data_IF_433166775410
#
_entry.id   IF_433166775410
#
_cell.length_a   1.000
_cell.length_b   1.000
_cell.length_c   1.000
_cell.angle_alpha   90.00
_cell.angle_beta   90.00
_cell.angle_gamma   90.00
#
_symmetry.space_group_name_H-M   'P 1'
#
loop_
_entity.id
_entity.type
_entity.pdbx_description
1 polymer ?
#
# COMPACT_ATOMS: atom_id res chain seq x y z
N UNK A 1 31.63 12.75 -6.56
CA UNK A 1 31.08 13.69 -6.77
C UNK A 1 29.34 13.83 -7.36
N UNK A 2 28.60 14.24 -7.26
CA UNK A 2 27.03 14.49 -7.28
C UNK A 2 27.06 16.01 -8.69
N UNK A 3 26.63 15.60 -9.57
CA UNK A 3 25.80 16.54 -10.73
C UNK A 3 24.75 17.12 -10.27
N UNK A 4 24.38 18.07 -10.21
CA UNK A 4 22.88 18.77 -10.14
C UNK A 4 22.86 19.02 -11.74
N UNK A 5 21.58 18.27 -12.45
CA UNK A 5 21.45 18.65 -13.91
C UNK A 5 20.97 19.60 -14.16
N UNK A 6 20.09 20.23 -13.40
CA UNK A 6 19.40 21.80 -13.35
C UNK A 6 18.18 22.28 -11.87
N UNK A 7 18.84 23.65 -12.23
CA UNK A 7 18.10 24.22 -10.81
C UNK A 7 16.33 24.22 -11.42
N UNK A 8 15.94 24.72 -12.51
CA UNK A 8 14.64 24.97 -12.80
C UNK A 8 14.50 24.90 -14.43
N UNK A 9 14.74 23.58 -14.87
CA UNK A 9 14.19 23.01 -16.53
C UNK A 9 13.33 22.53 -16.43
N UNK A 10 11.98 23.50 -16.40
CA UNK A 10 10.69 22.76 -16.16
C UNK A 10 10.61 22.01 -17.50
N UNK A 11 10.47 22.40 -18.69
CA UNK A 11 10.54 21.94 -19.83
C UNK A 11 10.97 20.01 -19.62
N UNK A 12 11.66 19.94 -19.15
CA UNK A 12 12.53 18.56 -19.11
C UNK A 12 12.06 18.01 -18.01
N UNK A 13 11.75 18.46 -16.86
CA UNK A 13 11.03 17.93 -15.34
C UNK A 13 12.34 18.00 -15.05
N UNK A 14 13.31 18.75 -14.78
CA UNK A 14 14.73 18.11 -13.95
C UNK A 14 14.40 19.65 -13.27
N UNK A 15 13.33 19.73 -12.54
CA UNK A 15 13.36 21.18 -11.27
C UNK A 15 13.66 20.71 -9.98
N UNK A 16 14.64 21.71 -9.56
CA UNK A 16 14.95 21.48 -8.01
C UNK A 16 14.31 22.48 -7.23
N UNK A 17 14.08 23.76 -8.06
CA UNK A 17 12.99 25.18 -7.72
C UNK A 17 12.24 24.48 -6.86
N UNK A 18 12.28 25.58 -5.59
CA UNK A 18 10.67 25.28 -4.82
C UNK A 18 9.78 25.76 -5.37
N UNK A 19 8.37 25.29 -5.95
CA UNK A 19 7.36 25.73 -6.37
C UNK A 19 6.29 25.67 -5.18
N UNK A 20 4.72 26.51 -5.66
CA UNK A 20 4.04 26.28 -4.68
C UNK A 20 3.21 25.21 -4.31
N UNK A 21 3.61 24.22 -5.01
CA UNK A 21 2.68 22.62 -4.90
C UNK A 21 3.53 21.65 -4.02
N UNK A 22 4.49 21.87 -4.29
CA UNK A 22 5.81 21.20 -3.52
C UNK A 22 6.80 21.95 -2.53
N UNK A 23 6.86 22.88 -2.44
CA UNK A 23 7.65 23.91 -1.70
C UNK A 23 8.86 23.57 -1.77
N UNK A 24 9.66 23.11 -0.63
CA UNK A 24 11.11 22.62 -0.87
C UNK A 24 10.98 21.22 -1.13
N UNK A 25 10.22 20.47 -1.39
CA UNK A 25 10.47 18.98 -1.48
C UNK A 25 11.07 18.24 -2.39
N UNK A 26 12.04 18.72 -3.44
CA UNK A 26 13.00 18.50 -4.12
C UNK A 26 14.57 18.76 -3.59
N UNK A 27 14.59 19.56 -2.90
CA UNK A 27 15.81 19.86 -2.24
C UNK A 27 15.45 19.02 -0.79
N UNK A 28 14.69 19.27 -0.34
CA UNK A 28 14.78 18.37 1.10
C UNK A 28 15.09 16.96 0.51
N UNK A 29 14.32 16.50 -0.88
CA UNK A 29 14.74 14.56 -0.74
C UNK A 29 16.27 14.44 -0.83
N UNK A 30 16.89 15.65 -2.34
CA UNK A 30 18.01 16.24 -2.04
C UNK A 30 19.55 16.04 -1.09
N UNK A 31 18.92 16.65 0.12
CA UNK A 31 18.97 16.80 1.08
C UNK A 31 19.32 15.70 1.84
N UNK A 32 17.85 14.49 2.17
CA UNK A 32 17.79 13.69 2.76
C UNK A 32 19.15 12.23 1.97
N UNK A 33 18.95 12.24 0.21
CA UNK A 33 19.75 11.15 -0.42
C UNK A 33 21.40 11.65 0.07
N UNK A 34 22.14 13.30 0.27
CA UNK A 34 22.80 12.91 1.22
C UNK A 34 23.48 12.47 1.89
N UNK A 35 22.37 13.60 2.98
CA UNK A 35 22.54 13.03 4.42
C UNK A 35 22.57 11.32 4.73
N UNK A 36 21.27 10.49 3.71
CA UNK A 36 21.37 8.52 4.36
C UNK A 36 22.91 8.19 3.30
N UNK A 37 23.60 8.90 2.63
CA UNK A 37 25.03 8.87 1.96
C UNK A 37 25.74 9.24 2.94
N UNK A 38 26.07 10.11 3.78
CA UNK A 38 26.92 10.69 4.61
C UNK A 38 26.71 10.24 5.66
N UNK A 39 25.55 9.47 6.52
CA UNK A 39 25.34 9.19 7.46
C UNK A 39 24.65 7.58 7.00
N UNK A 40 25.44 6.04 7.04
CA UNK A 40 24.81 5.13 6.79
C UNK A 40 23.68 5.27 8.19
N UNK A 41 22.30 5.47 7.97
CA UNK A 41 21.05 5.75 9.08
C UNK A 41 21.55 4.83 10.02
N UNK A 42 21.38 5.40 11.28
CA UNK A 42 21.43 4.85 12.44
C UNK A 42 20.13 4.35 11.94
N UNK A 43 20.23 2.94 11.38
CA UNK A 43 18.39 2.45 10.99
C UNK A 43 17.68 1.97 11.84
N UNK A 44 16.11 2.39 11.74
CA UNK A 44 15.59 1.71 11.95
C UNK A 44 15.71 0.19 11.44
N UNK A 45 15.96 -1.02 12.49
CA UNK A 45 16.75 -2.30 12.29
C UNK A 45 15.13 -2.13 11.08
N UNK A 46 15.18 -3.22 10.21
CA UNK A 46 14.21 -3.84 8.91
C UNK A 46 13.72 -4.58 10.22
N UNK A 47 13.78 -4.74 11.50
CA UNK A 47 12.41 -4.95 12.66
C UNK A 47 11.21 -4.35 12.58
N UNK A 48 11.26 -3.21 12.57
CA UNK A 48 10.21 -1.94 12.73
C UNK A 48 9.84 -1.53 11.82
N UNK A 49 8.36 -2.27 11.64
CA UNK A 49 7.53 -2.21 10.28
C UNK A 49 6.22 -1.41 10.66
N UNK A 50 5.53 -0.18 9.99
CA UNK A 50 4.42 0.40 10.72
C UNK A 50 3.16 -0.67 9.82
N UNK A 51 2.36 -0.21 10.45
CA UNK A 51 0.83 -0.39 10.00
C UNK A 51 -0.06 0.32 9.86
N UNK A 52 -0.28 0.61 8.58
CA UNK A 52 -1.35 1.58 8.22
C UNK A 52 -2.88 1.27 8.05
N UNK A 53 -3.47 0.93 8.62
CA UNK A 53 -5.10 0.59 8.82
C UNK A 53 -6.03 1.54 8.26
N UNK A 54 -6.80 1.88 7.39
CA UNK A 54 -8.19 2.43 6.87
C UNK A 54 -9.24 1.91 8.08
N UNK A 55 -9.85 2.90 8.81
CA UNK A 55 -10.62 2.34 9.68
C UNK A 55 -12.05 2.86 9.20
N UNK A 56 -12.72 2.64 8.01
CA UNK A 56 -14.26 2.94 7.79
C UNK A 56 -15.25 2.17 8.42
N UNK A 57 -14.88 1.05 9.03
CA UNK A 57 -15.98 -0.25 9.99
C UNK A 57 -15.24 0.00 11.72
N UNK A 58 -15.77 0.63 12.33
CA UNK A 58 -15.95 0.35 14.26
C UNK A 58 -15.79 -0.43 14.33
N UNK A 59 -16.93 -1.59 14.19
CA UNK A 59 -16.91 -2.37 14.88
C UNK A 59 -15.59 -3.53 14.47
N UNK A 60 -15.31 -3.26 13.67
CA UNK A 60 -14.05 -4.14 12.57
C UNK A 60 -12.93 -3.74 13.27
N UNK A 61 -12.73 -2.31 13.57
CA UNK A 61 -11.37 -1.75 14.02
C UNK A 61 -10.67 -2.86 15.39
N UNK A 62 -11.43 -3.53 16.02
CA UNK A 62 -11.38 -3.90 17.26
C UNK A 62 -10.83 -5.09 16.54
N UNK A 63 -11.32 -5.90 15.96
CA UNK A 63 -10.70 -6.85 15.10
C UNK A 63 -9.21 -7.18 14.71
N UNK A 64 -9.08 -5.91 14.12
CA UNK A 64 -8.18 -5.67 13.45
C UNK A 64 -6.82 -5.17 14.62
N UNK A 65 -7.00 -4.56 15.50
CA UNK A 65 -6.15 -4.27 16.71
C UNK A 65 -5.88 -5.61 17.82
N UNK A 66 -6.76 -6.27 17.66
CA UNK A 66 -6.31 -7.97 18.51
C UNK A 66 -5.13 -8.71 17.14
N UNK A 67 -5.35 -8.37 15.94
CA UNK A 67 -4.67 -9.33 15.38
C UNK A 67 -3.28 -8.52 15.12
N UNK A 68 -3.39 -7.37 15.07
CA UNK A 68 -2.03 -6.39 15.31
C UNK A 68 -1.23 -6.97 16.84
N UNK A 69 -1.72 -6.28 17.47
CA UNK A 69 -1.45 -7.13 18.78
C UNK A 69 -0.88 -8.48 18.92
N UNK A 70 -1.44 -9.67 18.73
CA UNK A 70 -1.16 -10.84 18.50
C UNK A 70 -0.24 -11.22 17.41
N UNK A 71 0.24 -10.25 16.79
CA UNK A 71 1.10 -10.63 15.52
C UNK A 71 2.60 -11.11 16.18
N UNK A 72 3.15 -10.78 17.19
CA UNK A 72 4.19 -10.53 17.96
C UNK A 72 5.19 -9.96 17.47
N UNK A 73 5.04 -8.77 16.37
CA UNK A 73 5.76 -7.70 15.55
C UNK A 73 5.74 -6.78 17.08
N UNK A 74 7.15 -5.81 16.80
CA UNK A 74 6.87 -4.35 17.36
C UNK A 74 6.38 -2.95 16.09
N UNK A 75 4.95 -3.04 16.12
CA UNK A 75 4.70 -1.88 15.15
C UNK A 75 4.10 -0.80 15.29
N UNK A 76 4.89 0.07 14.69
CA UNK A 76 4.17 1.55 14.95
C UNK A 76 2.73 1.30 14.10
N UNK A 77 1.88 2.33 14.08
CA UNK A 77 0.30 2.05 13.73
C UNK A 77 0.01 3.82 13.98
N UNK A 78 -0.40 3.78 12.07
CA UNK A 78 -1.46 4.90 11.98
C UNK A 78 -2.61 3.99 11.18
N UNK A 79 -3.73 4.82 12.10
CA UNK A 79 -4.79 4.58 11.57
C UNK A 79 -5.28 5.64 10.87
N UNK A 80 -5.88 5.33 9.32
CA UNK A 80 -6.67 7.21 8.89
C UNK A 80 -8.13 6.56 8.47
N UNK A 81 -8.59 7.42 8.87
CA UNK A 81 -10.25 7.25 8.79
C UNK A 81 -10.91 8.26 8.46
N UNK A 82 -12.52 8.13 7.85
CA UNK A 82 -13.12 9.57 7.07
C UNK A 82 -12.97 11.07 8.27
N UNK A 83 -12.94 11.93 8.04
CA UNK A 83 -12.65 13.31 8.89
C UNK A 83 -13.78 13.39 9.74
N UNK A 84 -14.73 12.74 9.64
CA UNK A 84 -16.08 12.84 10.73
C UNK A 84 -15.72 11.87 11.83
N UNK A 85 -15.09 10.94 11.81
CA UNK A 85 -14.68 9.93 12.60
C UNK A 85 -13.47 9.85 13.18
N UNK A 86 -12.63 10.77 13.25
CA UNK A 86 -11.16 10.85 13.66
C UNK A 86 -11.64 10.69 15.14
N UNK A 87 -12.27 11.26 15.85
CA UNK A 87 -12.62 11.24 17.29
C UNK A 87 -13.16 9.99 18.24
N UNK A 88 -14.05 9.18 17.09
CA UNK A 88 -14.79 7.62 17.16
C UNK A 88 -13.65 7.02 17.63
N UNK A 89 -12.47 7.19 16.73
CA UNK A 89 -11.58 5.96 16.39
C UNK A 89 -10.69 6.54 17.41
N UNK A 90 -10.37 7.80 17.84
CA UNK A 90 -9.22 7.97 19.06
C UNK A 90 -10.00 7.69 20.19
N UNK A 91 -11.29 7.57 20.38
CA UNK A 91 -11.67 7.14 21.76
C UNK A 91 -11.46 5.59 22.00
N UNK A 92 -11.75 4.96 20.56
CA UNK A 92 -11.80 3.57 20.44
C UNK A 92 -10.45 3.17 20.77
N UNK A 93 -9.28 3.41 20.26
CA UNK A 93 -7.94 3.44 20.02
C UNK A 93 -7.41 3.37 22.05
N UNK A 94 -7.88 4.70 22.84
CA UNK A 94 -7.71 4.72 24.05
C UNK A 94 -8.60 4.10 25.12
N UNK A 95 -9.71 3.53 24.78
CA UNK A 95 -10.32 2.55 25.40
C UNK A 95 -9.66 1.16 25.44
N UNK A 96 -8.91 0.91 24.21
CA UNK A 96 -8.08 -0.21 24.01
C UNK A 96 -6.62 -0.15 24.75
N UNK A 97 -6.17 0.78 25.01
CA UNK A 97 -5.16 1.59 25.15
C UNK A 97 -3.87 1.41 24.40
N UNK A 98 -4.67 1.76 23.00
CA UNK A 98 -3.35 1.50 22.03
C UNK A 98 -3.03 2.77 21.40
N UNK A 99 -1.69 3.47 21.38
CA UNK A 99 -0.94 4.38 21.08
C UNK A 99 -1.08 4.06 19.66
N UNK A 100 -1.81 5.35 18.79
CA UNK A 100 -1.78 5.40 17.39
C UNK A 100 -1.73 6.63 16.73
N UNK A 101 -1.15 6.73 15.51
CA UNK A 101 -1.13 8.48 15.13
C UNK A 101 -2.97 7.69 14.25
N UNK A 102 -3.50 9.13 14.67
CA UNK A 102 -4.94 8.86 13.56
C UNK A 102 -5.03 10.03 12.46
N UNK A 103 -5.38 9.72 11.64
CA UNK A 103 -5.18 10.65 10.15
C UNK A 103 -6.78 10.91 9.45
N UNK A 104 -7.20 12.06 9.30
CA UNK A 104 -8.61 11.62 8.61
C UNK A 104 -8.61 12.31 6.91
N UNK A 105 -9.47 11.82 6.46
CA UNK A 105 -9.60 12.04 5.19
C UNK A 105 -10.82 12.15 4.62
N UNK A 106 -10.85 13.25 3.52
CA UNK A 106 -12.41 12.93 3.32
C UNK A 106 -12.60 11.64 2.38
N UNK A 107 -13.91 11.51 2.67
CA UNK A 107 -14.10 10.23 1.75
C UNK A 107 -14.36 10.00 -0.17
N UNK A 108 -12.65 9.96 -0.09
CA UNK A 108 -12.20 9.90 -1.45
C UNK A 108 -11.36 8.91 -1.88
N UNK A 109 -11.59 8.63 -2.85
CA UNK A 109 -10.37 7.01 -3.23
C UNK A 109 -10.18 6.23 -1.88
N UNK A 110 -10.90 5.97 -1.49
CA UNK A 110 -11.24 4.92 -0.46
C UNK A 110 -10.31 5.09 0.62
N UNK A 111 -9.81 3.40 0.78
CA UNK A 111 -8.30 3.29 1.51
C UNK A 111 -7.17 3.28 0.66
N UNK A 112 -7.44 3.42 -0.67
CA UNK A 112 -6.16 3.41 -1.50
C UNK A 112 -5.65 5.25 -1.38
N UNK A 113 -6.41 6.40 -1.84
CA UNK A 113 -5.82 7.57 -1.34
C UNK A 113 -5.14 8.53 -0.23
N UNK A 114 -5.72 7.70 0.91
CA UNK A 114 -5.46 7.77 2.01
C UNK A 114 -4.28 7.09 2.60
N UNK A 115 -3.56 6.01 2.05
CA UNK A 115 -2.60 4.98 2.11
C UNK A 115 -1.60 5.63 1.47
N UNK A 116 -1.42 6.37 0.20
CA UNK A 116 -0.95 6.80 -0.61
C UNK A 116 -0.49 8.04 0.22
N UNK A 117 -1.02 8.94 0.42
CA UNK A 117 -0.78 10.33 1.61
C UNK A 117 0.46 9.86 2.58
N UNK A 118 -0.64 8.65 3.51
CA UNK A 118 0.47 8.04 4.50
C UNK A 118 1.86 7.71 3.92
N UNK A 119 1.52 6.65 3.03
CA UNK A 119 2.54 6.26 2.22
C UNK A 119 4.19 7.04 2.08
N UNK A 120 3.54 7.98 1.47
CA UNK A 120 4.87 9.24 1.19
C UNK A 120 5.24 9.79 2.47
N UNK A 121 4.39 9.99 3.26
CA UNK A 121 5.07 10.52 4.50
C UNK A 121 5.66 9.62 5.24
N UNK A 122 5.21 8.52 4.99
CA UNK A 122 5.98 7.46 6.26
C UNK A 122 7.68 6.97 5.93
N UNK A 123 7.84 7.25 4.11
CA UNK A 123 8.75 7.03 3.48
C UNK A 123 9.76 8.35 3.60
N UNK A 124 9.43 9.57 3.68
CA UNK A 124 10.37 10.51 4.17
C UNK A 124 10.49 10.79 5.72
N UNK A 125 9.54 10.21 6.31
CA UNK A 125 10.30 9.99 7.46
C UNK A 125 11.39 8.43 8.02
N UNK A 126 11.52 7.82 7.33
CA UNK A 126 12.39 6.95 6.99
C UNK A 126 12.15 5.79 6.93
N UNK A 127 10.70 5.69 7.19
CA UNK A 127 10.16 3.88 7.25
C UNK A 127 10.39 3.20 5.97
N UNK A 128 10.76 2.03 6.05
CA UNK A 128 10.85 0.61 4.90
C UNK A 128 9.98 -0.04 4.79
N UNK A 129 9.33 -0.34 5.48
CA UNK A 129 8.25 -1.97 5.35
C UNK A 129 7.07 -1.30 6.06
N UNK A 130 5.59 -1.52 5.27
CA UNK A 130 4.54 -1.24 5.55
C UNK A 130 3.41 -2.04 5.63
N UNK A 131 2.71 -2.02 6.36
CA UNK A 131 1.28 -3.71 6.00
C UNK A 131 0.28 -2.65 6.08
N UNK A 132 -0.04 -2.86 4.85
CA UNK A 132 -1.48 -2.01 4.91
C UNK A 132 -2.61 -2.41 4.88
N UNK A 133 -3.82 -2.65 6.03
CA UNK A 133 -4.91 -2.58 5.79
C UNK A 133 -6.25 -1.92 5.90
N UNK A 134 -6.92 -2.76 5.85
CA UNK A 134 -8.60 -1.84 6.38
C UNK A 134 -9.64 -2.88 6.94
N UNK A 135 -10.81 -1.91 7.06
CA UNK A 135 -11.95 -2.42 7.90
C UNK A 135 -13.14 -2.90 6.92
N UNK A 136 -12.69 -2.37 5.77
CA UNK A 136 -13.86 -2.77 4.36
C UNK A 136 -14.95 -3.74 4.84
N UNK A 137 -16.12 -3.60 4.75
CA UNK A 137 -16.84 -5.28 4.86
C UNK A 137 -17.63 -5.45 3.42
N UNK A 138 -17.33 -6.83 2.91
CA UNK A 138 -18.16 -7.30 1.73
C UNK A 138 -19.22 -7.12 2.11
N UNK A 139 -20.37 -5.79 1.74
CA UNK A 139 -21.83 -5.98 2.49
C UNK A 139 -23.06 -6.61 1.41
N UNK A 140 -22.04 -7.14 0.32
CA UNK A 140 -23.34 -8.07 -0.85
C UNK A 140 -22.74 -9.43 -0.40
N UNK A 141 -22.35 -10.28 0.13
CA UNK A 141 -22.02 -11.48 0.43
C UNK A 141 -21.97 -12.26 1.98
N UNK A 142 -22.61 -12.81 2.56
CA UNK A 142 -22.39 -13.77 3.78
C UNK A 142 -21.36 -13.97 3.88
N UNK A 143 -20.27 -14.24 3.29
CA UNK A 143 -18.98 -14.38 3.76
C UNK A 143 -17.61 -13.57 4.20
N UNK A 144 -18.18 -12.39 4.10
CA UNK A 144 -17.30 -11.67 4.50
C UNK A 144 -16.46 -11.08 5.38
N UNK A 145 -17.09 -11.73 6.35
CA UNK A 145 -16.31 -11.74 7.35
C UNK A 145 -15.20 -12.96 7.65
N UNK A 146 -15.61 -13.81 7.58
CA UNK A 146 -14.51 -15.37 6.81
C UNK A 146 -13.45 -14.65 6.11
N UNK A 147 -13.75 -13.88 4.88
CA UNK A 147 -12.83 -13.40 4.30
C UNK A 147 -11.54 -12.44 4.78
N UNK A 148 -12.46 -11.67 5.95
CA UNK A 148 -11.82 -10.67 5.91
C UNK A 148 -10.55 -11.52 7.02
N UNK A 149 -11.06 -12.26 8.26
CA UNK A 149 -10.49 -12.82 9.13
C UNK A 149 -9.03 -13.91 8.34
N UNK A 150 -9.50 -14.74 7.58
CA UNK A 150 -8.64 -15.12 6.44
C UNK A 150 -7.35 -14.24 6.15
N UNK A 151 -8.01 -12.88 5.34
CA UNK A 151 -6.81 -11.68 4.93
C UNK A 151 -5.76 -11.98 6.73
N UNK A 152 -6.33 -11.23 7.95
CA UNK A 152 -6.18 -11.05 8.71
C UNK A 152 -4.95 -12.33 9.46
N UNK A 153 -5.58 -13.66 9.40
CA UNK A 153 -4.98 -14.90 9.45
C UNK A 153 -3.51 -14.85 8.46
N UNK A 154 -3.37 -14.39 7.44
CA UNK A 154 -2.54 -14.62 6.05
C UNK A 154 -1.75 -13.29 6.49
N UNK A 155 -1.79 -12.53 7.07
CA UNK A 155 -1.02 -11.49 6.99
C UNK A 155 -0.67 -11.19 8.51
N UNK A 156 -1.02 -11.38 9.59
CA UNK A 156 -0.76 -11.18 11.04
C UNK A 156 -0.31 -12.45 12.10
N UNK A 157 -0.57 -13.31 11.55
CA UNK A 157 -0.54 -14.86 12.43
C UNK A 157 1.15 -14.47 12.76
N UNK A 158 1.56 -14.81 13.94
CA UNK A 158 3.34 -14.81 14.56
C UNK A 158 3.94 -15.25 13.62
N UNK A 159 3.52 -16.37 13.12
CA UNK A 159 4.40 -17.56 11.73
C UNK A 159 4.22 -16.91 10.77
N UNK A 160 3.37 -15.65 10.19
CA UNK A 160 3.17 -15.54 8.79
C UNK A 160 4.07 -14.12 8.99
N UNK A 161 3.97 -12.96 10.06
CA UNK A 161 4.42 -11.90 10.22
C UNK A 161 6.44 -12.08 10.78
N UNK A 162 6.31 -12.56 11.24
CA UNK A 162 8.05 -13.12 10.99
C UNK A 162 8.34 -14.01 9.69
N UNK A 163 8.04 -14.40 9.48
CA UNK A 163 8.10 -15.00 7.42
C UNK A 163 8.55 -13.63 6.80
N UNK A 164 7.41 -12.58 6.74
CA UNK A 164 7.51 -11.69 5.75
C UNK A 164 8.23 -10.49 6.06
N UNK A 165 9.22 -10.39 7.56
CA UNK A 165 9.69 -9.61 8.08
C UNK A 165 10.97 -9.88 8.27
N UNK A 166 11.91 -11.64 7.84
CA UNK A 166 12.24 -12.23 7.19
C UNK A 166 12.89 -12.01 5.84
N UNK A 167 11.92 -12.45 5.35
CA UNK A 167 11.88 -11.93 3.93
C UNK A 167 12.35 -10.58 2.98
N UNK A 168 11.69 -9.53 3.68
CA UNK A 168 12.64 -8.50 3.64
C UNK A 168 13.79 -7.94 3.81
N UNK A 169 14.10 -8.47 4.81
CA UNK A 169 15.79 -8.61 5.79
C UNK A 169 16.66 -9.56 4.78
N UNK A 170 16.25 -10.73 4.11
CA UNK A 170 17.10 -11.83 3.36
C UNK A 170 16.69 -11.14 1.83
N UNK A 171 15.66 -10.73 1.62
CA UNK A 171 15.94 -10.42 0.01
C UNK A 171 15.68 -8.75 -0.14
N UNK A 172 16.53 -8.02 -0.57
CA UNK A 172 16.33 -6.55 -0.62
C UNK A 172 16.18 -6.39 -2.15
N UNK A 173 14.96 -7.22 -2.80
CA UNK A 173 14.55 -7.02 -4.11
C UNK A 173 13.30 -7.17 -3.62
N UNK A 174 12.84 -8.08 -2.58
CA UNK A 174 11.16 -8.47 -2.24
C UNK A 174 10.40 -6.74 -1.72
N UNK A 175 9.34 -6.59 -2.98
CA UNK A 175 8.91 -5.24 -2.93
C UNK A 175 7.46 -5.45 -2.43
N UNK A 176 6.83 -6.77 -2.08
CA UNK A 176 5.67 -6.59 -2.00
C UNK A 176 5.18 -8.26 -2.01
N UNK A 177 4.80 -8.35 -0.67
CA UNK A 177 4.14 -9.67 -0.12
C UNK A 177 2.48 -9.81 0.53
N UNK A 178 1.92 -10.61 -0.46
CA UNK A 178 0.38 -10.92 -0.51
C UNK A 178 0.29 -12.56 -0.29
N UNK A 179 -1.62 -12.56 0.44
CA UNK A 179 -1.62 -13.33 0.37
C UNK A 179 -1.86 -14.23 -0.97
N UNK A 180 -1.44 -15.97 -1.16
CA UNK A 180 -1.23 -16.28 -2.61
C UNK A 180 -2.51 -16.93 -3.31
N UNK A 181 -3.66 -16.76 -2.77
CA UNK A 181 -5.18 -16.41 -3.39
C UNK A 181 -5.32 -15.26 -3.79
N UNK A 182 -5.24 -14.22 -3.37
CA UNK A 182 -4.90 -12.58 -3.48
C UNK A 182 -4.28 -12.43 -4.32
N UNK A 183 -3.20 -12.77 -4.94
CA UNK A 183 -2.41 -12.43 -6.25
C UNK A 183 -3.37 -12.75 -6.99
N UNK A 184 -3.83 -12.59 -8.06
CA UNK A 184 -4.52 -12.24 -8.99
C UNK A 184 -4.16 -11.47 -10.41
N UNK A 185 -4.04 -12.37 -11.54
CA UNK A 185 -3.85 -11.75 -12.90
C UNK A 185 -5.00 -10.66 -12.92
N UNK A 186 -4.32 -9.39 -13.73
CA UNK A 186 -5.15 -8.43 -14.06
C UNK A 186 -5.69 -8.20 -14.72
N UNK A 187 -5.82 -9.19 -16.25
CA UNK A 187 -6.48 -9.14 -17.47
C UNK A 187 -7.73 -10.21 -17.19
N UNK A 188 -7.48 -10.70 -16.32
CA UNK A 188 -8.79 -11.54 -16.09
C UNK A 188 -9.92 -10.57 -14.78
N UNK A 189 -9.27 -9.65 -14.54
CA UNK A 189 -10.01 -8.35 -13.79
C UNK A 189 -10.03 -6.78 -14.25
N UNK A 190 -9.67 -6.56 -15.08
CA UNK A 190 -9.61 -5.26 -15.78
C UNK A 190 -10.98 -4.22 -15.44
N UNK A 191 -11.95 -4.77 -16.10
CA UNK A 191 -13.24 -4.46 -15.55
C UNK A 191 -13.06 -3.01 -16.70
N UNK A 192 -13.81 -2.01 -15.47
CA UNK A 192 -13.89 -0.53 -15.98
C UNK A 192 -12.28 0.18 -15.59
N UNK A 193 -11.66 -0.65 -15.52
CA UNK A 193 -10.32 0.67 -15.45
C UNK A 193 -9.02 0.52 -16.55
N UNK A 194 -9.87 -0.45 -17.82
CA UNK A 194 -8.74 -0.24 -19.24
C UNK A 194 -7.75 1.28 -19.08
N UNK A 195 -8.91 2.43 -19.50
CA UNK A 195 -8.52 3.77 -19.62
C UNK A 195 -7.37 4.00 -18.11
N UNK A 196 -8.07 3.45 -17.06
CA UNK A 196 -7.26 4.38 -15.74
C UNK A 196 -6.17 3.40 -16.01
N UNK A 197 -5.97 2.50 -16.13
CA UNK A 197 -4.56 1.95 -16.15
C UNK A 197 -3.50 2.00 -17.10
N UNK A 198 -3.90 2.51 -18.47
CA UNK A 198 -3.38 3.15 -19.37
C UNK A 198 -2.98 4.57 -19.33
N UNK A 199 -3.70 5.26 -18.22
CA UNK A 199 -3.58 6.50 -17.98
C UNK A 199 -2.37 6.43 -16.48
N UNK A 200 -2.53 5.27 -15.70
CA UNK A 200 -1.35 5.48 -14.38
C UNK A 200 -0.17 4.99 -15.00
N UNK A 201 -0.29 4.37 -16.32
CA UNK A 201 1.31 3.35 -17.10
C UNK A 201 1.91 4.79 -17.39
N UNK A 202 1.33 5.61 -18.48
CA UNK A 202 1.56 6.97 -18.83
C UNK A 202 2.30 7.75 -17.78
N UNK A 203 1.25 7.93 -16.91
CA UNK A 203 1.63 9.28 -15.87
C UNK A 203 2.74 8.60 -14.74
N UNK A 204 3.50 7.52 -14.98
CA UNK A 204 4.32 6.97 -13.61
C UNK A 204 5.56 6.43 -14.52
N UNK A 205 5.28 6.60 -16.19
CA UNK A 205 6.56 5.92 -16.86
C UNK A 205 6.79 4.17 -16.82
N UNK A 206 5.70 3.82 -16.09
CA UNK A 206 5.62 1.69 -16.09
C UNK A 206 5.01 1.61 -17.60
N UNK A 207 5.48 0.37 -17.51
CA UNK A 207 4.99 -0.70 -18.46
C UNK A 207 3.35 -1.02 -18.43
N UNK A 208 2.50 -1.15 -19.46
CA UNK A 208 1.32 -1.19 -19.16
C UNK A 208 0.82 -2.53 -19.00
N UNK A 209 0.22 -2.63 -18.47
CA UNK A 209 -0.70 -3.72 -18.05
C UNK A 209 -0.40 -5.24 -19.21
N UNK A 210 0.02 -6.27 -18.96
CA UNK A 210 0.09 -7.38 -19.83
C UNK A 210 -0.21 -8.62 -19.13
N UNK A 211 0.10 -9.99 -20.06
CA UNK A 211 -0.50 -11.49 -19.22
C UNK A 211 -0.12 -11.82 -18.10
N UNK A 212 1.15 -11.29 -17.62
CA UNK A 212 2.16 -11.41 -16.41
C UNK A 212 1.69 -10.37 -14.95
N UNK A 213 1.27 -9.17 -15.40
CA UNK A 213 0.34 -8.47 -14.58
C UNK A 213 -0.32 -9.20 -13.54
N UNK A 214 0.41 -9.05 -12.15
CA UNK A 214 -0.85 -9.53 -11.55
C UNK A 214 -1.08 -7.94 -10.22
N UNK A 215 -2.02 -8.62 -9.28
CA UNK A 215 -2.58 -7.53 -7.97
C UNK A 215 -3.50 -7.98 -6.86
N UNK A 216 -2.84 -7.24 -5.72
CA UNK A 216 -3.19 -8.01 -4.50
C UNK A 216 -4.84 -7.82 -3.96
N UNK A 217 -5.60 -8.33 -4.60
CA UNK A 217 -7.08 -8.58 -4.33
C UNK A 217 -7.66 -8.12 -3.19
N UNK A 218 -8.40 -7.00 -2.82
CA UNK A 218 -8.91 -6.40 -1.52
C UNK A 218 -7.71 -5.81 -0.33
N UNK A 219 -6.87 -4.62 -1.43
CA UNK A 219 -5.38 -4.46 -1.06
C UNK A 219 -5.10 -4.13 0.53
N UNK A 220 -4.79 -5.46 0.56
CA UNK A 220 -4.80 -5.69 2.10
C UNK A 220 -3.26 -6.70 1.79
N UNK A 221 -1.77 -5.64 2.30
CA UNK A 221 -0.08 -6.56 2.35
C UNK A 221 0.56 -5.86 2.68
N UNK A 222 1.78 -6.62 2.63
CA UNK A 222 3.14 -5.80 3.29
C UNK A 222 3.70 -5.64 2.01
N UNK A 223 4.50 -3.72 2.27
CA UNK A 223 5.02 -3.48 1.25
C UNK A 223 6.46 -2.86 1.64
N UNK A 224 7.66 -2.60 0.56
CA UNK A 224 8.61 -1.80 0.74
C UNK A 224 7.97 -0.90 0.30
N UNK A 225 8.28 0.55 0.92
CA UNK A 225 7.72 2.08 0.35
C UNK A 225 8.41 2.35 -0.75
N UNK A 226 9.53 1.93 -0.85
CA UNK A 226 10.38 2.56 -2.14
C UNK A 226 10.01 1.88 -3.29
N UNK A 227 9.44 0.83 -2.87
CA UNK A 227 8.85 -0.24 -4.56
C UNK A 227 7.63 0.70 -5.22
N UNK A 228 7.41 2.14 -3.95
CA UNK A 228 6.13 2.52 -4.48
C UNK A 228 6.44 3.83 -5.31
N UNK A 229 7.04 4.18 -5.28
CA UNK A 229 8.11 5.33 -6.04
C UNK A 229 6.98 5.55 -7.25
N UNK A 230 7.02 5.17 -7.88
CA UNK A 230 6.01 5.42 -9.42
C UNK A 230 4.75 5.98 -9.02
N UNK A 231 4.17 5.58 -8.02
CA UNK A 231 2.55 5.76 -7.58
C UNK A 231 2.61 6.93 -6.86
N UNK A 232 3.72 7.07 -5.75
CA UNK A 232 4.22 8.72 -4.76
C UNK A 232 4.59 9.33 -5.28
N UNK A 233 5.26 9.10 -6.46
CA UNK A 233 6.24 10.36 -7.01
C UNK A 233 4.97 11.26 -8.06
N UNK A 234 4.02 10.41 -8.75
CA UNK A 234 2.72 10.28 -9.64
C UNK A 234 1.82 11.68 -9.35
N UNK A 235 2.08 12.02 -8.06
CA UNK A 235 1.39 13.21 -7.36
C UNK A 235 0.27 13.06 -7.78
N UNK A 236 -0.51 12.10 -7.92
CA UNK A 236 -2.14 12.01 -7.87
C UNK A 236 -2.65 13.09 -7.28
N UNK A 237 -3.89 14.13 -7.79
CA UNK A 237 -4.84 14.83 -7.14
C UNK A 237 -6.23 14.10 -6.63
N UNK A 238 -6.63 14.57 -5.25
CA UNK A 238 -7.64 13.93 -5.11
C UNK A 238 -9.07 14.32 -6.00
N UNK A 239 -8.94 15.48 -6.94
CA UNK A 239 -9.77 15.50 -7.91
C UNK A 239 -10.03 14.70 -9.13
N UNK A 240 -9.02 13.71 -9.50
CA UNK A 240 -8.78 13.05 -10.11
C UNK A 240 -9.31 11.73 -9.98
N UNK A 241 -9.75 11.43 -8.09
CA UNK A 241 -10.93 10.28 -7.63
C UNK A 241 -11.97 10.64 -8.05
N UNK A 242 -13.19 10.04 -8.32
CA UNK A 242 -14.23 9.61 -8.23
C UNK A 242 -15.00 9.97 -7.17
N UNK A 243 -16.35 10.71 -6.84
CA UNK A 243 -17.15 10.96 -5.78
C UNK A 243 -17.73 9.38 -5.07
N UNK A 244 -17.09 9.05 -3.87
CA UNK A 244 -18.00 7.74 -3.45
C UNK A 244 -19.57 7.82 -3.08
N UNK A 245 -19.73 6.86 -4.11
CA UNK A 245 -21.25 6.78 -3.91
C UNK A 245 -21.94 5.19 -4.25
N UNK A 246 -20.56 4.54 -3.44
CA UNK A 246 -21.19 2.96 -3.45
C UNK A 246 -20.25 2.50 -4.84
N UNK A 247 -19.48 2.33 -5.66
CA UNK A 247 -19.33 2.38 -7.17
C UNK A 247 -18.42 0.72 -6.71
N UNK A 248 -18.86 -0.57 -7.55
CA UNK A 248 -18.08 -1.51 -7.11
C UNK A 248 -16.91 -2.02 -8.26
N UNK A 249 -16.55 -1.09 -9.46
CA UNK A 249 -15.49 -1.23 -10.03
C UNK A 249 -15.44 0.44 -10.92
N UNK A 250 -14.44 0.40 -11.72
CA UNK A 250 -14.04 1.39 -12.59
C UNK A 250 -13.63 2.89 -11.93
N UNK A 251 -13.83 2.96 -10.92
CA UNK A 251 -12.91 4.27 -10.16
C UNK A 251 -10.91 4.13 -10.25
N UNK A 252 -10.41 5.28 -10.41
CA UNK A 252 -9.39 5.57 -9.91
C UNK A 252 -8.67 4.34 -8.70
N UNK A 253 -9.46 4.74 -7.79
CA UNK A 253 -8.78 3.81 -6.89
C UNK A 253 -8.40 2.43 -7.35
N UNK A 254 -9.85 1.57 -7.68
CA UNK A 254 -9.28 0.18 -8.26
C UNK A 254 -8.79 -0.03 -9.49
N UNK A 255 -8.05 1.40 -10.32
CA UNK A 255 -6.71 0.99 -11.29
C UNK A 255 -6.16 0.88 -10.24
N UNK A 256 -5.69 2.22 -9.16
CA UNK A 256 -4.40 1.82 -8.77
C UNK A 256 -4.25 0.48 -8.03
N UNK A 257 -5.28 0.13 -6.77
CA UNK A 257 -5.00 -1.42 -6.70
C UNK A 257 -4.78 -2.52 -7.76
N UNK A 258 -4.97 -2.44 -8.38
CA UNK A 258 -4.10 -3.18 -10.16
C UNK A 258 -3.01 -3.60 -10.28
N UNK A 259 -2.97 -1.83 -9.97
CA UNK A 259 -1.80 -1.37 -10.63
C UNK A 259 -0.29 -1.42 -9.78
N UNK A 260 -0.57 -1.21 -8.52
CA UNK A 260 0.54 -1.50 -7.35
C UNK A 260 1.96 -2.20 -7.47
N UNK A 261 0.99 -3.87 -8.27
CA UNK A 261 2.58 -4.63 -8.07
C UNK A 261 3.32 -4.48 -9.24
N UNK A 262 2.43 -3.86 -10.34
CA UNK A 262 3.43 -3.29 -11.61
C UNK A 262 4.20 -2.29 -11.20
N UNK A 263 3.76 -1.02 -10.73
CA UNK A 263 4.21 -0.09 -9.95
C UNK A 263 5.88 -1.00 -9.20
N UNK A 264 5.32 -1.95 -8.32
CA UNK A 264 6.64 -2.41 -7.28
C UNK A 264 7.97 -3.25 -8.32
N UNK A 265 6.86 -3.84 -9.61
CA UNK A 265 7.96 -4.45 -10.82
C UNK A 265 9.07 -3.46 -11.62
N UNK A 266 8.58 -2.58 -12.00
CA UNK A 266 9.28 -1.39 -12.56
C UNK A 266 9.99 -0.61 -11.86
N UNK A 267 10.35 -1.10 -10.27
CA UNK A 267 11.67 -0.34 -9.51
C UNK A 267 12.50 -1.43 -9.20
N UNK A 268 12.44 -2.60 -9.99
CA UNK A 268 13.21 -3.67 -10.45
C UNK A 268 13.00 -4.81 -8.59
N UNK A 269 11.96 -4.48 -7.97
CA UNK A 269 11.57 -5.69 -7.09
C UNK A 269 10.69 -7.10 -7.51
N UNK A 270 10.21 -7.32 -6.97
CA UNK A 270 9.08 -8.19 -7.00
C UNK A 270 8.35 -8.30 -6.41
N UNK A 271 7.28 -9.16 -6.43
CA UNK A 271 6.06 -9.20 -5.43
C UNK A 271 6.29 -11.04 -4.98
N UNK A 272 5.81 -11.48 -3.82
CA UNK A 272 6.14 -12.33 -3.70
C UNK A 272 4.69 -12.90 -2.52
N UNK A 273 4.28 -14.76 -2.86
CA UNK A 273 3.21 -14.89 -2.12
C UNK A 273 3.55 -15.10 -0.48
N UNK A 274 2.80 -14.93 0.21
CA UNK A 274 3.16 -15.07 1.85
C UNK A 274 3.72 -16.83 1.88
N UNK A 275 2.96 -17.76 1.21
CA UNK A 275 3.17 -18.79 1.17
C UNK A 275 4.78 -19.60 0.36
N UNK A 276 4.81 -18.42 -0.23
CA UNK A 276 6.79 -18.77 -1.03
C UNK A 276 7.32 -18.45 0.24
N UNK A 277 7.23 -17.08 0.96
CA UNK A 277 8.32 -16.88 2.27
C UNK A 277 7.63 -18.02 3.29
N UNK A 278 6.71 -18.49 3.47
CA UNK A 278 6.91 -19.69 4.42
C UNK A 278 7.46 -20.86 3.88
N UNK A 279 7.81 -21.18 2.25
CA UNK A 279 8.21 -22.27 1.79
C UNK A 279 7.47 -23.64 1.80
N UNK A 280 6.15 -23.07 1.79
CA UNK A 280 4.70 -24.33 1.21
C UNK A 280 5.00 -23.99 -0.46
N UNK A 281 5.03 -25.17 -0.85
CA UNK A 281 4.71 -25.33 -2.13
C UNK A 281 3.57 -25.21 -2.47
N UNK A 282 3.37 -24.23 -3.82
CA UNK A 282 2.52 -23.19 -4.39
C UNK A 282 1.85 -24.91 -4.96
N UNK A 283 0.59 -24.97 -4.65
CA UNK A 283 -0.45 -26.03 -5.19
C UNK A 283 -0.80 -26.13 -7.09
N UNK A 284 -0.24 -27.16 -7.24
CA UNK A 284 -0.33 -27.03 -9.14
C UNK A 284 -1.49 -26.90 -9.88
N UNK A 285 -2.63 -25.83 -9.24
CA UNK A 285 -3.75 -25.94 -9.87
C UNK A 285 -4.81 -24.77 -9.47
N UNK A 286 -4.78 -23.94 -10.35
CA UNK A 286 -5.64 -22.18 -10.39
C UNK A 286 -6.85 -23.28 -10.17
N UNK A 287 -7.38 -23.69 -9.07
CA UNK A 287 -9.11 -23.32 -8.99
C UNK A 287 -9.37 -21.86 -9.07
N UNK A 288 -10.88 -22.00 -9.56
CA UNK A 288 -11.65 -21.07 -10.24
C UNK A 288 -11.60 -20.28 -8.36
N UNK A 289 -11.19 -18.47 -8.40
CA UNK A 289 -10.87 -17.98 -7.24
C UNK A 289 -12.11 -17.98 -6.54
N UNK A 290 -12.70 -18.10 -5.36
CA UNK A 290 -13.97 -18.22 -4.85
C UNK A 290 -14.41 -17.24 -4.67
N UNK A 291 -13.79 -15.95 -4.65
CA UNK A 291 -14.23 -14.82 -4.44
C UNK A 291 -14.61 -13.41 -5.08
N UNK A 292 -13.61 -13.68 -6.29
CA UNK A 292 -14.09 -12.64 -7.23
C UNK A 292 -14.23 -13.21 -8.20
N UNK A 293 -15.33 -12.62 -9.33
CA UNK A 293 -15.82 -13.01 -10.44
C UNK A 293 -14.89 -12.41 -11.81
N UNK A 294 -14.62 -12.92 -12.54
CA UNK A 294 -13.76 -12.58 -13.89
C UNK A 294 -14.63 -11.58 -14.57
N UNK A 295 -14.16 -10.39 -15.05
CA UNK A 295 -14.84 -8.84 -15.94
C UNK A 295 -15.32 -10.34 -16.81
N UNK A 296 -16.42 -9.75 -17.16
CA UNK A 296 -17.42 -10.41 -18.35
C UNK A 296 -16.36 -9.42 -19.82
#
# INVERSE_FOLDING_TARGET
MVFINAWNEWAEGAVLEPDTRLGYAWLHATRQALLHTAGAATGSDLRDACVVLHAWYLDVLDEALDAIADCGLSLRLVVTTDITMVEQVRQRLQQRGVQAQVDGFENRGRDILPFLRVANRLLDEGEQVVLKLHTKKSTHREDGDAWRREMFSALLTPQHADAIMRGFTDDPLLGLAAPAQHLLPVTDFIGGNADALDYLAVRTGTDAIDEHSVFASGSMFWVKLEALRPLLDANLHPSEFENEQGQIDGTLAHAIERFLAVAVSHCGHHVATIDQLLGIPQPTASGPYRYARKAP
#
